data_IF_705126234835
#
_entry.id   IF_705126234835
#
_cell.length_a   1.000
_cell.length_b   1.000
_cell.length_c   1.000
_cell.angle_alpha   90.00
_cell.angle_beta   90.00
_cell.angle_gamma   90.00
#
_symmetry.space_group_name_H-M   'P 1'
#
loop_
_entity.id
_entity.type
_entity.pdbx_description
1 polymer ?
#
# COMPACT_ATOMS: atom_id res chain seq x y z
N UNK A 1 -21.73 -26.22 24.98
CA UNK A 1 -20.37 -26.30 24.96
C UNK A 1 -19.68 -26.07 26.57
N UNK A 2 -18.78 -26.78 26.80
CA UNK A 2 -18.46 -26.87 28.03
C UNK A 2 -17.74 -25.23 28.54
N UNK A 3 -16.41 -25.17 27.97
CA UNK A 3 -16.15 -24.01 27.83
C UNK A 3 -15.53 -23.06 26.23
N UNK A 4 -16.13 -21.83 26.22
CA UNK A 4 -15.43 -20.90 25.05
C UNK A 4 -14.77 -20.18 25.43
N UNK A 5 -13.89 -19.92 24.31
CA UNK A 5 -12.53 -18.70 24.60
C UNK A 5 -13.23 -17.98 23.13
N UNK A 6 -13.10 -16.36 23.49
CA UNK A 6 -13.39 -15.63 22.40
C UNK A 6 -12.07 -14.12 22.66
N UNK A 7 -11.67 -13.24 21.31
CA UNK A 7 -10.96 -12.07 21.59
C UNK A 7 -12.01 -11.19 21.76
N UNK A 8 -12.40 -10.42 22.77
CA UNK A 8 -13.06 -9.77 22.22
C UNK A 8 -12.52 -8.39 21.73
N UNK A 9 -11.82 -8.00 21.04
CA UNK A 9 -11.27 -6.81 20.30
C UNK A 9 -11.69 -7.43 18.44
N UNK A 10 -12.11 -8.98 18.56
CA UNK A 10 -12.60 -9.37 17.23
C UNK A 10 -13.93 -9.55 17.42
N UNK A 11 -14.63 -9.68 18.40
CA UNK A 11 -15.92 -10.44 18.50
C UNK A 11 -16.68 -9.31 18.89
N UNK A 12 -18.12 -8.81 18.12
CA UNK A 12 -18.50 -8.63 18.26
C UNK A 12 -20.02 -8.70 19.47
N UNK A 13 -20.40 -7.60 19.97
CA UNK A 13 -21.15 -8.04 21.47
C UNK A 13 -22.13 -8.48 20.86
N UNK A 14 -22.82 -9.46 20.19
CA UNK A 14 -23.88 -9.82 19.65
C UNK A 14 -23.35 -11.40 19.86
N UNK A 15 -22.42 -11.50 19.01
CA UNK A 15 -21.81 -12.69 19.19
C UNK A 15 -21.68 -13.12 20.28
N UNK A 16 -20.98 -12.55 21.15
CA UNK A 16 -20.23 -12.51 22.57
C UNK A 16 -21.89 -12.76 23.01
N UNK A 17 -22.56 -11.99 23.11
CA UNK A 17 -24.22 -12.21 23.84
C UNK A 17 -24.26 -13.63 23.59
N UNK A 18 -24.24 -14.43 22.34
CA UNK A 18 -24.80 -16.08 21.59
C UNK A 18 -23.64 -16.76 22.45
N UNK A 19 -22.17 -16.73 22.75
CA UNK A 19 -21.17 -17.50 22.98
C UNK A 19 -21.54 -18.22 24.51
N UNK A 20 -22.15 -16.93 25.55
CA UNK A 20 -21.74 -16.73 26.97
C UNK A 20 -23.21 -17.34 27.38
N UNK A 21 -24.34 -17.27 26.43
CA UNK A 21 -25.38 -17.72 26.91
C UNK A 21 -25.64 -19.38 26.61
N UNK A 22 -24.78 -19.54 25.84
CA UNK A 22 -24.92 -21.25 25.42
C UNK A 22 -23.76 -21.80 25.66
N UNK A 23 -23.09 -21.13 26.63
CA UNK A 23 -21.40 -22.28 27.35
C UNK A 23 -22.27 -21.70 28.62
N UNK A 24 -21.45 -22.95 29.86
CA UNK A 24 -21.20 -23.23 30.77
C UNK A 24 -19.78 -22.70 31.65
N UNK A 25 -19.16 -22.04 30.81
CA UNK A 25 -17.98 -20.88 31.01
C UNK A 25 -17.36 -19.93 29.94
N UNK A 26 -16.88 -19.43 29.93
CA UNK A 26 -16.08 -18.64 29.00
C UNK A 26 -14.78 -17.62 29.46
N UNK A 27 -13.77 -17.61 28.66
CA UNK A 27 -12.58 -16.21 29.19
C UNK A 27 -12.36 -15.40 27.78
N UNK A 28 -12.10 -14.54 27.78
CA UNK A 28 -11.39 -13.39 27.11
C UNK A 28 -10.22 -13.91 27.14
N UNK A 29 -9.65 -14.17 25.99
CA UNK A 29 -8.25 -14.06 25.41
C UNK A 29 -8.10 -13.59 23.89
N UNK A 30 -6.62 -12.88 23.85
CA UNK A 30 -6.14 -12.90 22.48
C UNK A 30 -6.15 -14.30 21.91
N UNK A 31 -6.72 -14.18 20.41
CA UNK A 31 -6.79 -15.08 19.17
C UNK A 31 -5.79 -15.79 18.65
N UNK A 32 -5.48 -17.23 19.32
CA UNK A 32 -4.35 -17.54 19.37
C UNK A 32 -4.09 -17.71 17.59
N UNK A 33 -4.96 -17.57 16.86
CA UNK A 33 -4.84 -17.64 15.72
C UNK A 33 -4.20 -16.28 14.68
N UNK A 34 -4.51 -15.29 15.56
CA UNK A 34 -3.89 -14.18 14.66
C UNK A 34 -2.08 -14.48 14.72
N UNK A 35 -1.39 -15.10 15.28
CA UNK A 35 -0.42 -15.07 15.70
C UNK A 35 -0.09 -16.28 15.08
N UNK A 36 -0.61 -17.37 14.72
CA UNK A 36 -0.34 -18.51 13.78
C UNK A 36 -0.23 -18.03 12.34
N UNK A 37 -1.72 -17.28 12.62
CA UNK A 37 -1.40 -17.02 10.79
C UNK A 37 -0.72 -15.68 10.04
N UNK A 38 0.25 -15.12 11.55
CA UNK A 38 0.89 -13.45 11.14
C UNK A 38 2.78 -14.37 11.11
N UNK A 39 3.33 -15.72 11.16
CA UNK A 39 3.89 -16.48 10.46
C UNK A 39 3.75 -17.46 9.70
N UNK A 40 4.59 -17.06 8.09
CA UNK A 40 4.08 -17.73 7.42
C UNK A 40 5.02 -18.66 7.05
N UNK A 41 4.08 -19.75 6.82
CA UNK A 41 4.95 -21.05 6.20
C UNK A 41 5.47 -21.09 4.74
N UNK A 42 6.44 -21.82 4.64
CA UNK A 42 7.21 -22.17 3.06
C UNK A 42 6.50 -21.62 2.02
N UNK A 43 5.57 -22.49 2.18
CA UNK A 43 4.44 -22.41 1.06
C UNK A 43 3.62 -20.65 0.39
N UNK A 44 3.75 -20.75 1.81
CA UNK A 44 3.01 -18.80 1.97
C UNK A 44 4.25 -17.77 1.25
N UNK A 45 5.50 -18.41 1.62
CA UNK A 45 6.35 -17.59 1.68
C UNK A 45 6.83 -17.66 -0.20
N UNK A 46 6.93 -18.61 -0.64
CA UNK A 46 6.97 -19.05 -2.31
C UNK A 46 6.05 -18.42 -2.81
N UNK A 47 5.22 -18.66 -2.39
CA UNK A 47 3.56 -18.09 -3.12
C UNK A 47 3.94 -16.07 -3.39
N UNK A 48 3.97 -15.64 -1.96
CA UNK A 48 4.00 -14.16 -1.77
C UNK A 48 5.16 -13.34 -2.59
N UNK A 49 6.37 -14.51 -2.81
CA UNK A 49 7.90 -14.35 -3.61
C UNK A 49 7.46 -14.26 -5.36
N UNK A 50 6.57 -15.19 -5.78
CA UNK A 50 5.73 -15.36 -6.60
C UNK A 50 4.98 -14.15 -7.43
N UNK A 51 3.78 -13.90 -6.36
CA UNK A 51 3.41 -13.07 -6.75
C UNK A 51 3.55 -11.31 -6.87
N UNK A 52 5.01 -11.15 -6.03
CA UNK A 52 5.65 -9.78 -6.40
C UNK A 52 6.22 -9.99 -7.50
N UNK A 53 7.21 -11.34 -7.97
CA UNK A 53 7.41 -11.09 -8.97
C UNK A 53 6.49 -10.70 -10.20
N UNK A 54 5.26 -11.45 -10.54
CA UNK A 54 4.67 -11.10 -11.39
C UNK A 54 3.53 -10.03 -10.94
N UNK A 55 3.61 -9.22 -10.20
CA UNK A 55 2.86 -8.12 -9.79
C UNK A 55 4.16 -7.01 -10.72
N UNK A 56 5.18 -6.89 -10.05
CA UNK A 56 6.60 -6.45 -10.31
C UNK A 56 6.43 -6.33 -12.12
N UNK A 57 6.15 -7.35 -12.83
CA UNK A 57 6.79 -6.86 -14.24
C UNK A 57 4.98 -6.27 -14.88
N UNK A 58 4.08 -6.14 -13.86
CA UNK A 58 3.37 -5.58 -14.73
C UNK A 58 3.15 -4.07 -14.41
N UNK A 59 3.49 -3.74 -12.69
CA UNK A 59 4.25 -2.14 -12.70
C UNK A 59 5.25 -1.72 -13.18
N UNK A 60 6.31 -2.72 -13.31
CA UNK A 60 7.24 -2.02 -14.19
C UNK A 60 6.67 -1.31 -16.26
N UNK A 61 6.40 -2.12 -16.55
CA UNK A 61 5.49 -2.28 -17.65
C UNK A 61 4.64 -0.55 -17.44
N UNK A 62 3.82 -0.46 -16.51
CA UNK A 62 3.37 0.55 -16.33
C UNK A 62 3.43 1.90 -16.49
N UNK A 63 4.78 1.72 -15.61
CA UNK A 63 5.94 3.19 -15.73
C UNK A 63 6.83 3.23 -16.63
N UNK A 64 7.05 1.99 -17.05
CA UNK A 64 7.54 2.34 -18.79
C UNK A 64 6.29 2.81 -19.34
N UNK A 65 5.48 2.03 -19.77
CA UNK A 65 4.23 3.23 -20.67
C UNK A 65 3.98 4.73 -19.82
N UNK A 66 3.86 4.85 -18.84
CA UNK A 66 4.11 6.22 -17.94
C UNK A 66 5.05 7.31 -18.51
N UNK A 67 6.64 6.61 -18.55
CA UNK A 67 7.42 7.85 -18.37
C UNK A 67 7.95 7.98 -20.28
N UNK A 68 7.62 7.07 -21.10
CA UNK A 68 8.02 6.70 -22.26
C UNK A 68 6.99 6.87 -23.37
N UNK A 69 5.58 6.57 -23.32
CA UNK A 69 4.64 6.34 -24.06
C UNK A 69 3.44 7.18 -23.99
N UNK A 70 3.42 7.99 -22.92
CA UNK A 70 2.30 9.14 -22.83
C UNK A 70 2.67 10.50 -22.98
N UNK A 71 1.88 10.79 -23.77
CA UNK A 71 2.23 12.41 -23.97
C UNK A 71 1.57 13.40 -23.91
N UNK A 72 1.17 14.00 -22.84
CA UNK A 72 0.28 15.13 -22.16
C UNK A 72 -0.10 15.62 -22.86
N UNK A 73 0.10 16.06 -24.11
CA UNK A 73 -0.16 17.43 -24.75
C UNK A 73 -1.07 16.61 -25.95
N UNK A 74 -1.25 15.29 -25.86
CA UNK A 74 -1.68 14.51 -27.03
C UNK A 74 -3.36 13.76 -26.51
N UNK A 75 -3.21 13.51 -25.11
CA UNK A 75 -3.45 12.40 -24.55
C UNK A 75 -4.19 12.68 -22.83
N UNK A 76 -5.31 12.75 -23.05
CA UNK A 76 -6.26 13.20 -21.63
C UNK A 76 -5.99 11.61 -20.42
N UNK A 77 -4.99 11.83 -19.79
CA UNK A 77 -5.07 10.74 -18.72
C UNK A 77 -5.23 11.00 -17.56
N UNK A 78 -6.17 10.34 -16.60
CA UNK A 78 -6.56 10.94 -15.50
C UNK A 78 -6.26 10.07 -14.54
N UNK A 79 -6.18 10.11 -13.05
CA UNK A 79 -6.11 9.48 -11.98
C UNK A 79 -6.68 7.66 -12.13
N UNK A 80 -7.78 8.27 -12.70
CA UNK A 80 -8.77 6.75 -12.53
C UNK A 80 -8.42 6.16 -14.27
N UNK A 81 -8.27 6.60 -15.24
CA UNK A 81 -7.42 6.43 -16.17
C UNK A 81 -6.41 5.71 -16.24
N UNK A 82 -5.29 6.26 -15.31
CA UNK A 82 -4.57 5.62 -14.66
C UNK A 82 -4.17 4.17 -14.21
N UNK A 83 -5.49 4.35 -13.03
CA UNK A 83 -5.38 3.03 -12.49
C UNK A 83 -6.43 1.87 -13.15
N UNK A 84 -6.89 2.61 -14.09
CA UNK A 84 -7.43 1.65 -15.48
C UNK A 84 -6.32 0.70 -15.76
N UNK A 85 -5.24 1.61 -16.07
CA UNK A 85 -4.49 0.98 -17.04
C UNK A 85 -3.61 0.31 -16.67
N UNK A 86 -3.04 0.54 -15.15
CA UNK A 86 -1.96 -0.41 -14.46
C UNK A 86 -3.15 -1.91 -14.37
N UNK A 87 -4.56 -1.72 -14.07
CA UNK A 87 -5.04 -2.98 -13.88
C UNK A 87 -5.41 -3.64 -15.49
N UNK A 88 -5.15 -2.97 -16.29
CA UNK A 88 -4.85 -4.05 -17.59
C UNK A 88 -3.95 -4.73 -17.51
N UNK A 89 -2.62 -4.07 -17.82
CA UNK A 89 -1.39 -4.83 -16.93
C UNK A 89 -1.82 -6.26 -16.40
N UNK A 90 -2.11 -5.97 -15.00
CA UNK A 90 -2.25 -7.04 -14.20
C UNK A 90 -2.84 -8.17 -14.60
N UNK A 91 -4.18 -7.95 -15.68
CA UNK A 91 -4.68 -8.52 -16.16
C UNK A 91 -4.59 -9.71 -17.25
N UNK A 92 -3.17 -9.27 -17.72
CA UNK A 92 -2.07 -10.03 -18.53
C UNK A 92 -2.46 -11.53 -18.05
N UNK A 93 -2.05 -11.65 -17.09
CA UNK A 93 -1.69 -12.63 -15.87
C UNK A 93 -2.62 -13.22 -15.83
N UNK A 94 -2.89 -14.77 -16.48
CA UNK A 94 -3.62 -16.13 -15.87
C UNK A 94 -4.00 -16.05 -14.64
N UNK A 95 -2.91 -16.13 -13.73
CA UNK A 95 -3.27 -16.18 -11.85
C UNK A 95 -3.70 -14.53 -11.26
N UNK A 96 -3.69 -14.15 -11.88
CA UNK A 96 -4.56 -12.48 -11.46
C UNK A 96 -6.04 -12.92 -11.33
N UNK A 97 -6.07 -12.47 -10.00
CA UNK A 97 -7.61 -12.82 -9.76
C UNK A 97 -8.58 -11.97 -9.50
N UNK A 98 -8.40 -10.63 -9.17
CA UNK A 98 -8.52 -9.20 -9.02
C UNK A 98 -7.62 -8.31 -7.85
N UNK A 99 -8.11 -7.07 -7.96
CA UNK A 99 -7.21 -6.15 -6.86
C UNK A 99 -6.95 -6.59 -5.48
N UNK A 100 -5.99 -6.54 -4.71
CA UNK A 100 -5.92 -6.65 -3.32
C UNK A 100 -7.01 -5.73 -2.76
N UNK A 101 -6.79 -4.44 -3.02
CA UNK A 101 -7.59 -3.03 -2.53
C UNK A 101 -7.87 -2.20 -3.45
N UNK A 102 -8.55 -1.22 -3.16
CA UNK A 102 -9.05 -0.20 -4.17
C UNK A 102 -7.81 0.73 -4.62
N UNK A 103 -7.14 0.31 -6.07
CA UNK A 103 -5.95 1.52 -6.13
C UNK A 103 -6.06 2.64 -5.66
N UNK A 104 -5.20 3.30 -5.33
CA UNK A 104 -4.76 4.51 -4.92
C UNK A 104 -3.98 5.37 -5.69
N UNK A 105 -4.45 6.09 -6.68
CA UNK A 105 -4.04 6.62 -7.91
C UNK A 105 -4.00 8.62 -8.09
N UNK A 106 -3.30 9.16 -7.65
CA UNK A 106 -3.42 10.30 -6.93
C UNK A 106 -2.40 11.37 -7.41
N UNK A 107 -2.99 12.35 -8.12
CA UNK A 107 -2.09 13.60 -8.47
C UNK A 107 -1.49 14.28 -8.08
N UNK A 108 -0.39 14.84 -7.60
CA UNK A 108 -0.20 15.99 -6.47
C UNK A 108 -0.70 16.33 -5.50
N UNK A 109 -1.83 17.16 -5.35
CA UNK A 109 -2.24 17.27 -3.52
C UNK A 109 -3.16 16.01 -3.13
N UNK A 110 -3.78 15.56 -4.27
CA UNK A 110 -4.80 14.27 -4.21
C UNK A 110 -3.74 13.23 -3.27
N UNK A 111 -2.38 13.29 -3.38
CA UNK A 111 -1.28 12.32 -2.70
C UNK A 111 -1.00 12.58 -1.32
N UNK A 112 -1.44 13.67 -1.15
CA UNK A 112 -1.74 14.03 0.69
C UNK A 112 -2.98 13.52 1.35
N UNK A 113 -3.87 12.93 0.66
CA UNK A 113 -4.94 12.44 0.96
C UNK A 113 -4.61 11.14 1.38
N UNK A 114 -4.89 10.38 3.15
CA UNK A 114 -4.27 9.27 3.04
C UNK A 114 -5.77 8.25 2.96
N UNK A 115 -5.43 7.03 2.46
CA UNK A 115 -6.27 6.17 1.54
C UNK A 115 -7.12 6.77 0.30
N UNK A 116 -6.76 7.67 -0.31
CA UNK A 116 -7.36 8.46 -1.61
C UNK A 116 -7.93 7.50 -2.29
N UNK A 117 -9.01 7.40 -2.72
CA UNK A 117 -9.98 6.81 -3.82
C UNK A 117 -10.04 8.10 -4.97
N UNK A 118 -9.82 7.70 -6.30
CA UNK A 118 -10.11 8.91 -7.06
C UNK A 118 -11.86 8.18 -7.42
N UNK A 119 -12.83 9.66 -7.55
CA UNK A 119 -13.84 9.95 -8.25
C UNK A 119 -13.42 10.70 -8.72
N UNK A 120 -15.15 10.71 -9.35
CA UNK A 120 -15.09 11.72 -11.09
C UNK A 120 -15.00 13.30 -10.41
N UNK A 121 -15.68 13.44 -9.64
CA UNK A 121 -15.82 14.65 -8.22
C UNK A 121 -14.24 15.38 -8.56
N UNK A 122 -13.39 14.24 -7.68
CA UNK A 122 -12.06 14.65 -7.40
C UNK A 122 -10.87 13.85 -8.55
N UNK A 123 -11.32 13.47 -9.38
CA UNK A 123 -10.39 13.27 -10.41
C UNK A 123 -9.94 14.02 -11.07
N UNK A 124 -8.30 14.26 -10.68
CA UNK A 124 -7.84 14.84 -11.77
C UNK A 124 -6.73 14.70 -12.98
N UNK A 125 -6.98 15.50 -13.95
CA UNK A 125 -5.90 15.25 -15.39
C UNK A 125 -4.15 15.01 -15.10
N UNK A 126 -3.87 14.00 -15.39
CA UNK A 126 -2.08 13.89 -15.55
C UNK A 126 -1.76 15.24 -16.58
N UNK A 127 -0.77 16.00 -16.17
CA UNK A 127 -0.21 17.15 -16.80
C UNK A 127 1.14 17.07 -16.60
N UNK A 128 2.03 18.13 -17.44
CA UNK A 128 3.57 17.94 -17.00
C UNK A 128 4.09 18.15 -15.79
N UNK A 129 5.30 17.76 -15.53
CA UNK A 129 5.59 18.19 -13.99
C UNK A 129 4.87 17.80 -12.90
N UNK A 130 3.71 16.58 -12.99
CA UNK A 130 2.59 16.09 -11.85
C UNK A 130 3.74 15.37 -11.00
N UNK A 131 3.87 14.99 -9.33
CA UNK A 131 3.99 14.08 -8.99
C UNK A 131 2.58 13.12 -8.80
N UNK A 132 2.92 11.77 -9.33
CA UNK A 132 1.88 10.87 -8.94
C UNK A 132 2.29 10.07 -8.28
N UNK A 133 1.21 9.47 -7.27
CA UNK A 133 1.66 8.60 -6.52
C UNK A 133 0.61 7.74 -6.94
N UNK A 134 1.15 6.34 -6.72
CA UNK A 134 0.43 4.78 -6.67
C UNK A 134 0.26 4.39 -5.72
N UNK A 135 -0.30 3.91 -5.21
CA UNK A 135 -0.31 2.51 -3.85
C UNK A 135 -1.23 1.64 -4.48
N UNK A 136 -1.14 -0.28 -5.00
CA UNK A 136 -2.20 -0.48 -5.76
C UNK A 136 -1.56 -1.80 -5.16
N UNK A 137 -2.52 -2.99 -5.44
CA UNK A 137 -1.87 -4.19 -5.02
C UNK A 137 -2.74 -4.75 -6.07
N UNK A 138 -2.18 -6.54 -6.43
CA UNK A 138 -2.79 -7.64 -7.23
C UNK A 138 -3.10 -8.84 -5.91
N UNK A 139 -4.66 -9.25 -6.21
CA UNK A 139 -4.70 -10.95 -5.41
C UNK A 139 -4.32 -11.98 -6.62
N UNK A 140 -3.45 -12.58 -6.08
CA UNK A 140 -3.34 -13.68 -7.30
C UNK A 140 -3.51 -15.17 -6.56
N UNK A 141 -2.98 -16.26 -7.47
CA UNK A 141 -3.87 -17.65 -6.69
C UNK A 141 -3.02 -18.17 -5.82
N UNK A 142 -2.10 -17.45 -5.81
CA UNK A 142 -0.91 -18.37 -4.77
C UNK A 142 -0.23 -17.04 -3.44
N UNK A 143 -0.70 -15.63 -3.92
CA UNK A 143 -0.76 -14.05 -2.78
C UNK A 143 -1.13 -13.26 -3.45
N UNK A 144 -0.81 -12.09 -2.07
CA UNK A 144 -1.52 -11.22 -2.33
C UNK A 144 -0.19 -10.13 -2.06
N UNK A 145 -0.18 -8.94 -3.22
CA UNK A 145 0.91 -7.75 -3.45
C UNK A 145 0.27 -6.65 -2.85
N UNK A 146 1.13 -5.84 -2.66
CA UNK A 146 1.14 -4.13 -2.01
C UNK A 146 1.95 -3.64 -2.34
N UNK A 147 2.02 -2.58 -3.11
CA UNK A 147 2.82 -1.49 -3.48
C UNK A 147 2.52 -0.11 -3.85
N UNK A 148 3.60 0.48 -3.11
CA UNK A 148 3.68 2.05 -3.60
C UNK A 148 4.68 2.77 -4.11
N UNK A 149 4.49 3.48 -5.49
CA UNK A 149 5.29 4.45 -6.20
C UNK A 149 5.03 5.68 -6.32
N UNK A 150 6.28 6.56 -5.42
CA UNK A 150 6.01 8.16 -6.08
C UNK A 150 6.50 8.45 -7.46
N UNK A 151 6.31 8.57 -8.33
CA UNK A 151 6.58 8.79 -9.54
C UNK A 151 6.64 10.47 -10.27
N UNK A 152 7.44 10.72 -10.30
CA UNK A 152 7.69 12.20 -11.46
C UNK A 152 7.49 12.39 -12.49
N UNK A 153 6.27 13.12 -13.27
CA UNK A 153 6.07 12.73 -14.55
C UNK A 153 7.06 14.21 -15.32
N UNK A 154 8.24 13.36 -15.82
CA UNK A 154 9.12 14.75 -16.14
C UNK A 154 8.71 15.72 -17.38
N UNK A 155 8.53 17.09 -17.44
CA UNK A 155 8.69 17.51 -19.28
C UNK A 155 10.10 18.30 -18.90
N UNK A 156 10.52 18.66 -19.99
CA UNK A 156 11.31 19.69 -20.37
C UNK A 156 11.62 20.77 -19.76
N UNK A 157 10.42 21.31 -19.20
CA UNK A 157 10.54 22.77 -18.02
C UNK A 157 10.76 22.19 -16.58
N UNK A 158 11.68 22.74 -15.71
CA UNK A 158 11.39 22.33 -14.22
C UNK A 158 10.82 23.05 -13.87
N UNK A 159 10.45 21.74 -12.98
CA UNK A 159 9.11 22.24 -11.48
C UNK A 159 9.77 23.32 -10.81
N UNK A 160 9.45 24.39 -10.66
CA UNK A 160 9.67 25.50 -9.67
C UNK A 160 10.16 25.49 -8.43
N UNK A 161 9.62 24.58 -8.42
CA UNK A 161 10.03 23.99 -6.25
C UNK A 161 10.88 22.22 -6.33
N UNK A 162 11.39 22.32 -7.79
CA UNK A 162 11.63 21.13 -7.76
C UNK A 162 12.90 20.67 -6.72
N UNK A 163 13.68 21.48 -6.34
CA UNK A 163 14.98 21.35 -5.74
C UNK A 163 14.42 20.85 -4.06
N UNK A 164 13.21 21.51 -3.64
CA UNK A 164 12.71 21.49 -2.40
C UNK A 164 11.64 19.72 -2.72
N UNK A 165 10.54 19.82 -3.55
CA UNK A 165 10.60 18.28 -3.70
C UNK A 165 11.51 16.75 -3.94
N UNK A 166 12.39 16.95 -4.52
CA UNK A 166 13.66 15.84 -4.74
C UNK A 166 14.45 15.95 -2.96
N UNK A 167 14.57 17.29 -2.30
CA UNK A 167 15.32 16.81 -1.16
C UNK A 167 14.01 16.39 0.26
N UNK A 168 12.63 16.49 0.21
CA UNK A 168 11.74 15.86 0.83
C UNK A 168 11.48 14.84 0.17
N UNK A 169 11.59 13.75 -1.01
CA UNK A 169 11.70 12.86 -1.18
C UNK A 169 12.65 12.22 -0.66
N UNK A 170 13.81 12.50 -0.96
CA UNK A 170 14.78 12.21 -0.73
C UNK A 170 15.11 11.63 1.09
N UNK A 171 14.40 12.61 1.82
CA UNK A 171 14.08 12.76 3.73
C UNK A 171 13.17 11.22 3.71
N UNK A 172 11.95 10.82 2.64
CA UNK A 172 11.61 10.12 2.95
C UNK A 172 12.18 8.69 2.55
N UNK A 173 12.68 8.82 1.05
CA UNK A 173 13.59 7.63 0.91
C UNK A 173 14.17 7.12 1.64
N UNK A 174 15.38 8.30 2.83
CA UNK A 174 16.09 7.62 3.94
C UNK A 174 15.18 7.09 5.11
N UNK A 175 14.12 7.50 5.29
CA UNK A 175 13.37 6.45 6.16
C UNK A 175 12.63 5.54 5.70
N UNK A 176 12.43 5.30 4.63
CA UNK A 176 12.15 3.88 4.48
C UNK A 176 13.40 2.77 4.02
N UNK A 177 14.55 3.26 3.71
CA UNK A 177 16.04 2.56 3.73
C UNK A 177 16.14 2.06 5.27
N UNK A 178 16.15 3.27 6.09
CA UNK A 178 16.34 2.90 7.73
C UNK A 178 15.36 2.11 8.49
N UNK A 179 14.11 1.41 8.23
CA UNK A 179 13.55 0.42 7.99
C UNK A 179 13.22 -0.49 7.76
N UNK A 180 13.83 -0.63 6.21
CA UNK A 180 13.48 -1.47 5.20
C UNK A 180 15.53 -2.29 5.64
N UNK A 181 16.23 -1.60 6.47
CA UNK A 181 17.44 -2.36 6.83
C UNK A 181 17.20 -2.63 8.64
N UNK A 182 16.52 -2.74 9.03
CA UNK A 182 16.19 -3.01 10.32
C UNK A 182 16.21 -4.22 10.75
N UNK A 183 17.28 -4.53 11.78
CA UNK A 183 16.96 -6.09 12.51
C UNK A 183 16.11 -5.88 13.27
N UNK A 184 14.90 -6.46 13.50
CA UNK A 184 14.05 -7.01 14.82
C UNK A 184 14.38 -8.07 16.19
N UNK A 185 13.92 -7.63 16.74
CA UNK A 185 14.14 -8.32 18.38
C UNK A 185 12.62 -8.67 18.25
N UNK A 186 12.60 -10.08 18.84
CA UNK A 186 11.40 -10.33 19.87
C UNK A 186 10.68 -9.45 20.10
N UNK A 187 9.01 -8.93 19.96
CA UNK A 187 8.51 -7.96 20.60
C UNK A 187 8.98 -6.45 19.83
N UNK A 188 9.27 -6.34 18.73
CA UNK A 188 9.07 -5.31 18.38
C UNK A 188 8.56 -4.80 17.46
N UNK A 189 8.01 -3.49 17.76
CA UNK A 189 6.53 -3.13 17.46
C UNK A 189 6.24 -1.86 15.86
N UNK A 190 5.27 -2.09 15.15
CA UNK A 190 5.38 -0.92 14.51
C UNK A 190 5.55 0.27 15.25
N UNK A 191 5.26 1.10 16.29
CA UNK A 191 5.05 2.21 16.67
C UNK A 191 6.93 2.60 16.83
N UNK A 192 7.44 1.15 17.12
CA UNK A 192 8.76 1.53 17.23
C UNK A 192 9.69 1.65 16.26
N UNK A 193 9.38 0.82 14.90
CA UNK A 193 9.85 1.67 14.18
C UNK A 193 9.48 2.91 13.21
N UNK A 194 8.51 3.45 13.54
CA UNK A 194 7.58 4.72 13.10
C UNK A 194 9.07 5.74 13.44
N UNK A 195 9.27 6.03 14.57
CA UNK A 195 10.22 6.77 14.61
C UNK A 195 11.98 6.89 13.81
N UNK A 196 12.05 5.51 13.19
CA UNK A 196 13.01 5.34 12.38
C UNK A 196 12.74 5.68 11.04
N UNK A 197 11.34 5.23 10.57
CA UNK A 197 10.75 6.26 9.16
C UNK A 197 10.87 7.93 9.46
N UNK A 198 9.82 8.27 10.62
CA UNK A 198 9.87 9.49 10.67
C UNK A 198 11.24 10.37 11.34
N UNK A 199 12.21 9.90 11.34
CA UNK A 199 13.80 10.69 11.75
C UNK A 199 13.86 11.47 10.64
N UNK A 200 14.37 11.44 9.56
CA UNK A 200 14.64 12.30 8.85
C UNK A 200 14.02 13.68 8.58
N UNK A 201 12.37 12.96 8.54
CA UNK A 201 11.58 14.51 8.32
C UNK A 201 11.63 15.31 9.92
N UNK A 202 11.52 15.00 10.98
CA UNK A 202 11.38 15.32 12.31
C UNK A 202 12.96 15.96 12.12
N UNK A 203 13.72 15.53 12.08
CA UNK A 203 14.96 16.30 12.08
C UNK A 203 15.62 17.56 11.06
N UNK A 204 14.65 17.81 10.49
CA UNK A 204 14.29 18.81 9.14
C UNK A 204 13.17 19.22 9.95
N UNK A 205 12.48 19.14 10.90
CA UNK A 205 11.01 20.20 11.01
C UNK A 205 10.09 20.05 10.00
N UNK A 206 10.04 18.90 9.52
CA UNK A 206 8.98 18.46 8.68
C UNK A 206 7.98 17.65 9.24
N UNK A 207 6.56 18.01 10.06
CA UNK A 207 5.97 17.01 10.38
C UNK A 207 4.94 15.99 9.35
N UNK A 208 4.66 14.94 9.69
CA UNK A 208 3.58 13.88 8.75
C UNK A 208 2.72 14.21 9.77
N UNK A 209 1.45 14.49 9.68
CA UNK A 209 0.31 14.46 9.74
C UNK A 209 -0.92 13.23 9.65
#
# INVERSE_FOLDING_TARGET
>A
YNKIQFDPNYTTQSQANILIKHSNSFACVNDPITLMKSCKNKTEVNGARKAHLIDGIALTKFIYWLENEVDTHKNNYSEISLAQKLLKFRMLHKDFKGLSFGTISSLGSNGAVIHYQPEEKTNKELNDNDIYLLDSGGQYKFGTTDVTRTIFNKSEKKLKNFDEVSYNYTLVLKGHIAVASSHFKKGETGKNLDSKARKFLIENGLNIV
#
